data_IF_540719551260
#
_entry.id   IF_540719551260
#
_cell.length_a   1.000
_cell.length_b   1.000
_cell.length_c   1.000
_cell.angle_alpha   90.00
_cell.angle_beta   90.00
_cell.angle_gamma   90.00
#
_symmetry.space_group_name_H-M   'P 1'
#
loop_
_entity.id
_entity.type
_entity.pdbx_description
1 polymer ?
#
# COMPACT_ATOMS: atom_id res chain seq x y z
N UNK A 1 -27.83 43.26 -18.30
CA UNK A 1 -26.94 42.85 -18.85
C UNK A 1 -25.37 42.57 -18.75
N UNK A 2 -24.82 44.09 -18.75
CA UNK A 2 -23.41 43.89 -19.16
C UNK A 2 -22.41 43.21 -17.72
N UNK A 3 -22.81 43.06 -16.46
CA UNK A 3 -22.15 42.41 -15.47
C UNK A 3 -22.16 40.87 -15.44
N UNK A 4 -23.61 39.67 -16.00
CA UNK A 4 -23.77 38.79 -16.67
C UNK A 4 -22.85 38.14 -17.20
N UNK A 5 -22.74 38.85 -18.66
CA UNK A 5 -21.82 38.72 -19.75
C UNK A 5 -20.20 38.88 -18.99
N UNK A 6 -19.73 39.91 -18.50
CA UNK A 6 -18.67 39.30 -17.87
C UNK A 6 -17.90 38.27 -16.72
N UNK A 7 -19.21 37.99 -15.97
CA UNK A 7 -19.06 37.11 -15.24
C UNK A 7 -19.07 35.91 -15.87
N UNK A 8 -19.89 35.26 -17.26
CA UNK A 8 -19.87 34.29 -18.15
C UNK A 8 -18.23 34.33 -18.89
N UNK A 9 -17.38 35.49 -19.18
CA UNK A 9 -16.38 35.48 -19.70
C UNK A 9 -15.62 34.76 -18.66
N UNK A 10 -15.48 35.34 -17.55
CA UNK A 10 -14.40 34.81 -16.22
C UNK A 10 -14.56 33.79 -16.08
N UNK A 11 -15.90 33.03 -16.03
CA UNK A 11 -16.36 31.87 -16.06
C UNK A 11 -15.42 30.72 -16.95
N UNK A 12 -16.05 31.22 -17.94
CA UNK A 12 -14.93 30.32 -19.13
C UNK A 12 -13.81 30.30 -19.02
N UNK A 13 -13.09 31.66 -19.06
CA UNK A 13 -11.42 31.69 -19.03
C UNK A 13 -11.17 30.76 -18.16
N UNK A 14 -11.46 30.98 -16.40
CA UNK A 14 -11.48 30.06 -15.62
C UNK A 14 -11.10 28.36 -16.21
N UNK A 15 -12.43 27.68 -16.50
CA UNK A 15 -12.83 26.84 -16.95
C UNK A 15 -11.59 25.77 -18.32
N UNK A 16 -11.34 27.14 -19.17
CA UNK A 16 -10.53 26.44 -19.85
C UNK A 16 -9.01 26.70 -19.47
N UNK A 17 -8.43 27.70 -18.40
CA UNK A 17 -7.55 27.59 -17.61
C UNK A 17 -7.29 26.14 -16.75
N UNK A 18 -8.44 25.56 -16.43
CA UNK A 18 -8.27 24.36 -15.68
C UNK A 18 -8.68 23.47 -16.36
N UNK A 19 -8.74 23.52 -17.51
CA UNK A 19 -8.89 22.36 -18.40
C UNK A 19 -7.34 22.76 -19.12
N UNK A 20 -6.63 23.41 -19.65
CA UNK A 20 -5.13 23.28 -20.08
C UNK A 20 -4.33 22.83 -18.71
N UNK A 21 -4.29 23.61 -17.90
CA UNK A 21 -3.45 22.97 -17.13
C UNK A 21 -3.71 21.33 -16.53
N UNK A 22 -5.08 20.97 -16.40
CA UNK A 22 -5.12 19.28 -15.96
C UNK A 22 -4.62 18.43 -17.69
N UNK A 23 -4.85 18.57 -18.57
CA UNK A 23 -4.40 18.52 -19.65
C UNK A 23 -2.60 18.88 -19.65
N UNK A 24 -2.13 19.73 -19.55
CA UNK A 24 -0.70 19.94 -19.34
C UNK A 24 -0.43 19.14 -18.29
N UNK A 25 -0.69 18.44 -17.12
CA UNK A 25 -0.47 18.10 -16.40
C UNK A 25 -1.08 16.26 -16.17
N UNK A 26 -1.66 16.13 -17.05
CA UNK A 26 -2.66 14.49 -17.60
C UNK A 26 -1.81 13.64 -16.68
N UNK A 27 -0.14 13.61 -16.91
CA UNK A 27 0.52 12.37 -16.69
C UNK A 27 1.23 12.46 -15.06
N UNK A 28 0.85 13.92 -14.71
CA UNK A 28 0.92 13.71 -13.18
C UNK A 28 -0.07 13.56 -12.55
N UNK A 29 -1.62 13.21 -12.46
CA UNK A 29 -2.18 12.73 -11.66
C UNK A 29 -3.17 11.94 -12.26
N UNK A 30 -3.53 10.62 -11.88
CA UNK A 30 -3.70 9.48 -11.93
C UNK A 30 -5.38 9.09 -11.42
N UNK A 31 -6.22 9.54 -11.06
CA UNK A 31 -7.32 9.49 -10.13
C UNK A 31 -7.74 7.77 -10.48
N UNK A 32 -7.93 7.24 -9.53
CA UNK A 32 -8.13 5.68 -9.55
C UNK A 32 -9.84 5.43 -8.35
N UNK A 33 -10.28 6.48 -8.21
CA UNK A 33 -11.77 6.10 -7.23
C UNK A 33 -11.54 5.40 -5.52
N UNK A 34 -12.82 4.95 -4.91
CA UNK A 34 -12.84 4.39 -4.28
C UNK A 34 -12.38 3.06 -5.02
N UNK A 35 -11.64 2.18 -4.04
CA UNK A 35 -11.50 0.27 -3.66
C UNK A 35 -13.41 -0.16 -3.25
N UNK A 36 -13.36 -0.47 -4.78
CA UNK A 36 -14.98 -1.33 -4.75
C UNK A 36 -15.29 -2.84 -4.79
N UNK A 37 -16.21 -3.39 -3.73
CA UNK A 37 -16.64 -4.15 -4.16
C UNK A 37 -16.85 -4.81 -5.82
N UNK A 38 -16.45 -5.81 -5.87
CA UNK A 38 -16.84 -6.29 -6.93
C UNK A 38 -17.42 -7.65 -7.07
N UNK A 39 -17.85 -8.32 -7.83
CA UNK A 39 -18.23 -9.91 -8.13
C UNK A 39 -17.21 -10.56 -8.29
N UNK A 40 -17.07 -12.00 -7.52
CA UNK A 40 -15.96 -12.88 -7.34
C UNK A 40 -16.78 -14.03 -7.12
N UNK A 41 -15.87 -14.56 -8.37
CA UNK A 41 -16.59 -16.13 -7.97
C UNK A 41 -15.23 -17.12 -7.11
N UNK A 42 -15.78 -17.46 -5.85
CA UNK A 42 -14.81 -17.97 -4.81
C UNK A 42 -13.70 -19.43 -5.19
N UNK A 43 -14.81 -20.52 -6.25
CA UNK A 43 -13.64 -21.01 -6.90
C UNK A 43 -12.86 -20.71 -7.83
N UNK A 44 -12.61 -19.83 -7.85
CA UNK A 44 -11.36 -19.33 -8.77
C UNK A 44 -10.34 -18.19 -8.30
N UNK A 45 -10.65 -18.21 -6.53
CA UNK A 45 -9.60 -17.03 -5.63
C UNK A 45 -8.30 -17.21 -6.09
N UNK A 46 -8.16 -19.06 -6.48
CA UNK A 46 -6.37 -19.40 -6.53
C UNK A 46 -6.04 -18.55 -7.48
N UNK A 47 -6.90 -18.77 -8.85
CA UNK A 47 -6.59 -18.42 -10.17
C UNK A 47 -6.65 -16.47 -9.99
N UNK A 48 -7.03 -15.87 -9.19
CA UNK A 48 -7.38 -14.56 -9.15
C UNK A 48 -6.40 -14.29 -8.02
N UNK A 49 -5.93 -14.54 -7.13
CA UNK A 49 -4.25 -14.35 -6.48
C UNK A 49 -3.24 -14.35 -6.89
N UNK A 50 -3.09 -16.10 -7.99
CA UNK A 50 -1.91 -16.01 -8.62
C UNK A 50 -1.70 -14.63 -9.62
N UNK A 51 -2.87 -14.20 -10.51
CA UNK A 51 -2.93 -13.07 -11.61
C UNK A 51 -2.55 -11.81 -10.50
N UNK A 52 -3.01 -11.69 -9.44
CA UNK A 52 -2.81 -10.08 -8.53
C UNK A 52 -1.60 -10.04 -8.45
N UNK A 53 -0.72 -11.69 -7.53
CA UNK A 53 0.74 -11.61 -7.03
C UNK A 53 1.52 -11.47 -8.43
N UNK A 54 1.58 -11.76 -9.60
CA UNK A 54 2.51 -11.49 -11.04
C UNK A 54 2.20 -10.06 -11.22
N UNK A 55 0.65 -9.25 -10.93
CA UNK A 55 0.73 -8.09 -11.55
C UNK A 55 1.30 -7.53 -10.49
N UNK A 56 0.98 -7.56 -9.29
CA UNK A 56 1.79 -6.48 -8.02
C UNK A 56 3.75 -6.40 -8.27
N UNK A 57 3.98 -7.98 -9.14
CA UNK A 57 5.28 -8.36 -8.95
C UNK A 57 6.07 -6.76 -10.12
N UNK A 58 5.24 -7.23 -11.13
CA UNK A 58 5.42 -6.23 -12.60
C UNK A 58 5.33 -4.97 -12.35
N UNK A 59 4.58 -4.59 -11.15
CA UNK A 59 3.84 -2.83 -10.57
C UNK A 59 5.22 -2.72 -10.44
N UNK A 60 6.16 -3.21 -9.13
CA UNK A 60 7.18 -2.66 -8.27
C UNK A 60 8.03 -2.92 -9.16
N UNK A 61 8.45 -3.76 -9.65
CA UNK A 61 9.63 -3.73 -10.66
C UNK A 61 10.21 -2.93 -11.88
N UNK A 62 8.88 -2.16 -12.22
CA UNK A 62 8.89 -1.57 -13.20
C UNK A 62 8.94 0.13 -12.81
N UNK A 63 8.52 0.26 -11.22
CA UNK A 63 9.04 1.71 -10.36
C UNK A 63 8.08 2.70 -10.63
N UNK A 64 6.83 2.03 -11.45
CA UNK A 64 6.69 3.60 -12.05
C UNK A 64 4.68 3.36 -11.86
N UNK A 65 4.76 4.17 -10.76
CA UNK A 65 3.66 3.72 -9.69
C UNK A 65 2.60 4.79 -10.20
N UNK A 66 2.77 5.83 -11.22
CA UNK A 66 1.97 6.48 -12.02
C UNK A 66 1.05 5.65 -12.79
N UNK A 67 1.95 5.47 -13.69
CA UNK A 67 1.86 4.17 -15.09
C UNK A 67 0.62 3.35 -14.27
N UNK A 68 0.49 2.96 -13.68
CA UNK A 68 0.18 1.03 -12.87
C UNK A 68 -0.78 1.49 -12.19
N UNK A 69 -1.14 3.26 -11.65
CA UNK A 69 -2.01 3.27 -10.27
C UNK A 69 -3.11 2.27 -10.67
N UNK A 70 -4.09 2.49 -12.08
CA UNK A 70 -4.78 1.68 -12.06
C UNK A 70 -4.59 0.12 -12.10
N UNK A 71 -4.03 -0.69 -12.31
CA UNK A 71 -3.63 -1.73 -12.23
C UNK A 71 -3.70 -2.13 -10.59
N UNK A 72 -2.91 -1.40 -10.33
CA UNK A 72 -2.63 -1.41 -8.70
C UNK A 72 -4.00 -1.77 -8.02
N UNK A 73 -5.12 -0.34 -8.39
CA UNK A 73 -6.23 -0.86 -7.53
C UNK A 73 -6.89 -1.82 -7.75
N UNK A 74 -6.57 -2.30 -9.43
CA UNK A 74 -7.79 -3.11 -9.35
C UNK A 74 -6.94 -4.18 -8.53
N UNK A 75 -5.84 -4.38 -8.38
CA UNK A 75 -5.72 -5.57 -7.53
C UNK A 75 -6.00 -5.64 -5.70
N UNK A 76 -6.29 -3.62 -5.51
CA UNK A 76 -6.81 -4.22 -4.24
C UNK A 76 -8.35 -4.07 -3.98
N UNK A 77 -9.03 -4.19 -5.16
CA UNK A 77 -10.20 -4.29 -5.48
C UNK A 77 -10.46 -5.92 -5.21
N UNK A 78 -9.86 -6.57 -6.44
CA UNK A 78 -9.80 -8.12 -5.94
C UNK A 78 -8.97 -8.52 -4.48
N UNK A 79 -8.26 -8.19 -3.83
CA UNK A 79 -7.82 -8.56 -2.90
C UNK A 79 -9.06 -8.70 -1.91
N UNK A 80 -9.54 -7.59 -1.60
CA UNK A 80 -10.64 -6.69 -0.74
C UNK A 80 -11.79 -7.57 -1.03
N UNK A 81 -12.63 -7.93 -2.43
CA UNK A 81 -13.77 -8.55 -2.62
C UNK A 81 -13.56 -10.29 -2.15
N UNK A 82 -11.89 -10.70 -2.13
CA UNK A 82 -12.00 -11.74 -2.01
C UNK A 82 -11.84 -11.87 -0.46
N UNK A 83 -11.65 -11.29 0.10
CA UNK A 83 -11.71 -11.60 1.94
C UNK A 83 -12.79 -11.12 2.10
N UNK A 84 -14.13 -10.39 1.69
CA UNK A 84 -15.34 -9.75 2.21
C UNK A 84 -16.32 -10.80 1.58
N UNK A 85 -16.13 -11.53 0.48
CA UNK A 85 -16.64 -12.42 -0.17
C UNK A 85 -16.87 -13.84 0.12
N UNK A 86 -15.44 -14.38 0.44
CA UNK A 86 -14.83 -15.91 0.36
C UNK A 86 -14.43 -15.97 1.83
N UNK A 87 -14.13 -15.01 2.39
CA UNK A 87 -13.24 -14.51 3.57
C UNK A 87 -11.67 -14.52 3.47
N UNK A 88 -11.33 -14.40 4.23
CA UNK A 88 -9.70 -14.43 4.35
C UNK A 88 -9.34 -15.87 4.39
N UNK A 89 -9.13 -16.24 2.91
CA UNK A 89 -8.29 -17.74 3.12
C UNK A 89 -6.64 -18.53 3.83
N UNK A 90 -7.00 -19.35 3.92
CA UNK A 90 -5.60 -19.83 4.82
C UNK A 90 -4.57 -20.72 3.67
N UNK A 91 -3.64 -21.25 4.45
CA UNK A 91 -2.74 -22.03 3.90
C UNK A 91 -3.01 -23.45 3.20
N UNK A 92 -4.70 -23.88 3.42
CA UNK A 92 -4.89 -25.03 3.56
C UNK A 92 -5.64 -25.02 2.61
N UNK A 93 -5.90 -23.23 1.68
CA UNK A 93 -7.13 -23.12 0.84
C UNK A 93 -6.00 -22.92 -0.80
N UNK A 94 -5.45 -22.23 0.02
CA UNK A 94 -4.21 -21.03 -1.06
C UNK A 94 -2.44 -21.25 -1.19
N UNK A 95 -2.06 -21.00 -1.65
CA UNK A 95 -0.27 -21.07 -1.61
C UNK A 95 0.34 -20.07 -0.88
N UNK A 96 1.52 -19.77 0.00
CA UNK A 96 2.02 -18.44 0.00
C UNK A 96 2.47 -17.85 -0.78
N UNK A 97 2.34 -17.77 -2.04
CA UNK A 97 2.73 -16.80 -3.16
C UNK A 97 0.97 -15.84 -3.16
N UNK A 98 -0.24 -17.00 -2.99
CA UNK A 98 -1.59 -16.14 -2.81
C UNK A 98 -2.00 -15.52 -2.00
N UNK A 99 -1.18 -15.98 -0.45
CA UNK A 99 -1.24 -15.36 0.75
C UNK A 99 -0.63 -13.70 0.82
N UNK A 100 0.47 -14.26 -0.25
CA UNK A 100 1.65 -12.45 -0.18
C UNK A 100 0.69 -12.02 -1.16
N UNK A 101 0.14 -12.21 -2.03
CA UNK A 101 -0.68 -11.60 -2.83
C UNK A 101 -2.08 -10.43 -1.94
N UNK A 102 -2.57 -11.22 -1.02
CA UNK A 102 -3.66 -10.99 -0.47
C UNK A 102 -2.70 -9.22 0.60
N UNK A 103 -1.56 -9.90 1.12
CA UNK A 103 -0.78 -8.65 1.70
C UNK A 103 0.16 -7.45 1.02
N UNK A 104 0.09 -8.54 -0.06
CA UNK A 104 0.65 -6.91 -0.95
C UNK A 104 -0.16 -5.98 -1.13
N UNK A 105 -2.11 -6.20 -1.48
CA UNK A 105 -3.02 -5.56 -1.34
C UNK A 105 -3.43 -4.92 -1.00
N UNK A 106 -3.25 -5.50 0.51
CA UNK A 106 -3.70 -4.34 1.90
C UNK A 106 -2.44 -3.59 2.24
N UNK A 107 -0.94 -3.86 2.04
CA UNK A 107 -0.12 -3.17 2.63
C UNK A 107 0.28 -1.52 1.66
N UNK A 108 0.03 -2.14 0.00
CA UNK A 108 0.01 -0.81 -0.59
C UNK A 108 -1.42 -0.09 -0.93
N UNK A 109 -2.35 -0.33 0.18
CA UNK A 109 -3.73 0.10 0.21
C UNK A 109 -3.78 1.64 0.76
N UNK A 110 -4.92 2.46 0.56
CA UNK A 110 -4.64 3.83 1.26
C UNK A 110 -4.58 3.28 3.03
N UNK A 111 -4.40 4.23 3.72
CA UNK A 111 -4.64 4.10 5.33
C UNK A 111 -5.62 3.57 5.80
N UNK A 112 -6.95 3.94 5.17
CA UNK A 112 -7.99 3.71 5.69
C UNK A 112 -8.19 2.04 5.93
N UNK A 113 -8.06 1.38 4.98
CA UNK A 113 -7.81 -0.04 4.07
C UNK A 113 -7.08 -1.06 5.01
N UNK A 114 -5.65 -0.23 4.91
CA UNK A 114 -4.65 -1.08 5.92
C UNK A 114 -5.15 -0.99 7.12
N UNK A 115 -5.55 0.23 7.52
CA UNK A 115 -6.26 -0.37 9.00
C UNK A 115 -7.52 -0.90 9.72
N UNK A 116 -8.28 -0.84 8.50
CA UNK A 116 -9.70 -2.03 8.67
C UNK A 116 -8.95 -3.63 8.78
N UNK A 117 -7.69 -3.50 7.33
CA UNK A 117 -7.85 -5.19 7.61
C UNK A 117 -6.76 -5.53 8.37
N UNK A 118 -6.04 -4.62 9.06
CA UNK A 118 -4.55 -4.84 10.30
C UNK A 118 -5.18 -6.39 11.08
N UNK A 119 -6.40 -6.40 11.86
CA UNK A 119 -6.75 -7.53 12.63
C UNK A 119 -6.75 -8.79 11.48
N UNK A 120 -7.03 -8.90 10.51
CA UNK A 120 -7.12 -10.29 9.99
C UNK A 120 -5.40 -10.76 9.40
N UNK A 121 -4.69 -9.59 9.21
CA UNK A 121 -3.18 -9.75 9.07
C UNK A 121 -2.64 -10.60 10.27
N UNK A 122 -3.23 -9.95 11.58
CA UNK A 122 -2.66 -10.48 12.44
C UNK A 122 -3.07 -11.43 13.23
N UNK A 123 -3.81 -11.73 12.75
CA UNK A 123 -4.64 -13.25 13.08
C UNK A 123 -3.88 -14.12 11.87
N UNK A 124 -4.24 -14.01 10.99
CA UNK A 124 -3.00 -14.87 9.43
C UNK A 124 -1.40 -15.07 9.76
N UNK A 125 -0.77 -14.33 10.89
CA UNK A 125 0.45 -14.56 11.18
C UNK A 125 0.60 -15.22 12.31
N UNK A 126 -0.53 -14.77 13.28
CA UNK A 126 -0.76 -15.85 14.67
C UNK A 126 -1.14 -17.38 14.07
N UNK A 127 -1.60 -17.63 12.85
CA UNK A 127 -2.22 -19.02 12.20
C UNK A 127 -0.63 -19.58 11.27
N UNK A 128 -0.06 -18.70 10.90
CA UNK A 128 1.44 -19.30 10.03
C UNK A 128 1.28 -19.05 8.63
N UNK A 129 0.28 -18.43 8.40
CA UNK A 129 -0.19 -17.91 7.19
C UNK A 129 0.32 -16.73 6.51
N UNK A 130 1.12 -16.53 7.14
CA UNK A 130 1.38 -14.71 6.79
C UNK A 130 2.91 -15.21 8.19
N UNK A 131 4.42 -14.27 7.69
CA UNK A 131 5.26 -14.37 7.93
C UNK A 131 5.07 -12.79 9.36
N UNK A 132 6.04 -13.24 9.96
CA UNK A 132 6.08 -12.00 11.14
C UNK A 132 6.73 -10.77 10.60
N UNK A 133 7.43 -10.55 9.66
CA UNK A 133 7.85 -9.89 9.00
C UNK A 133 6.97 -8.88 8.07
N UNK A 134 5.85 -9.76 7.65
CA UNK A 134 4.80 -9.33 6.81
C UNK A 134 4.15 -8.09 7.95
N UNK A 135 3.99 -8.49 9.00
CA UNK A 135 3.38 -8.14 10.22
C UNK A 135 3.90 -6.79 10.86
N UNK A 136 5.30 -6.30 10.97
CA UNK A 136 6.10 -5.77 11.34
C UNK A 136 6.08 -4.40 10.07
N UNK A 137 6.06 -4.75 8.79
CA UNK A 137 6.35 -3.69 7.82
C UNK A 137 4.75 -3.24 7.54
N UNK A 138 4.07 -3.95 7.36
CA UNK A 138 2.38 -3.30 7.52
C UNK A 138 1.94 -2.36 8.60
N UNK A 139 2.70 -2.95 10.07
CA UNK A 139 2.60 -2.49 11.21
C UNK A 139 3.42 -0.65 11.45
N UNK A 140 4.61 -0.84 10.89
CA UNK A 140 4.92 0.11 11.13
C UNK A 140 4.85 1.13 10.08
N UNK A 141 3.77 0.70 8.78
CA UNK A 141 3.46 1.76 8.01
C UNK A 141 1.99 1.94 8.26
N UNK A 142 1.04 1.48 9.01
CA UNK A 142 -0.06 1.97 10.01
C UNK A 142 0.60 3.14 10.50
N UNK A 143 1.64 2.78 11.66
CA UNK A 143 2.17 3.90 12.83
C UNK A 143 2.48 5.33 11.70
N UNK A 144 3.23 5.31 10.90
CA UNK A 144 4.06 6.35 10.22
C UNK A 144 2.32 7.17 9.58
N UNK A 145 1.55 6.40 8.99
CA UNK A 145 0.38 7.11 8.34
C UNK A 145 -0.47 7.51 9.64
N UNK A 146 -0.40 7.15 11.21
CA UNK A 146 -0.79 7.91 12.17
C UNK A 146 0.12 8.52 12.55
N UNK A 147 1.04 9.43 12.27
CA UNK A 147 2.13 10.22 12.55
C UNK A 147 2.47 9.93 13.94
N UNK A 148 2.75 8.44 14.15
CA UNK A 148 3.66 7.61 15.05
C UNK A 148 4.83 7.35 14.85
N UNK A 149 5.71 7.35 15.77
CA UNK A 149 6.93 6.31 15.74
C UNK A 149 6.49 5.23 15.33
N UNK A 150 7.77 4.39 14.06
CA UNK A 150 7.45 3.17 14.07
C UNK A 150 8.48 2.14 15.10
N UNK A 151 7.80 0.45 15.23
CA UNK A 151 8.33 0.01 16.22
C UNK A 151 9.42 -0.66 15.74
N UNK A 152 9.56 -0.89 14.42
CA UNK A 152 10.78 -2.36 13.64
C UNK A 152 11.72 -1.65 12.91
N UNK A 153 11.30 -0.10 12.65
CA UNK A 153 12.38 0.74 11.24
C UNK A 153 12.52 0.38 9.73
N UNK A 154 10.82 0.09 9.68
CA UNK A 154 10.82 -0.29 8.20
C UNK A 154 10.49 0.87 7.22
N UNK A 155 10.57 1.64 7.68
CA UNK A 155 9.55 2.35 6.63
C UNK A 155 10.72 3.69 6.87
N UNK A 156 10.80 4.36 5.65
CA UNK A 156 12.09 5.56 5.21
C UNK A 156 10.73 6.42 5.11
N UNK A 157 11.07 7.88 4.59
CA UNK A 157 10.29 8.75 4.45
C UNK A 157 11.79 9.92 4.09
N UNK A 158 11.43 10.60 3.18
CA UNK A 158 12.10 11.70 2.47
C UNK A 158 13.68 10.95 2.23
N UNK A 159 14.20 9.75 2.20
CA UNK A 159 15.47 9.42 2.48
C UNK A 159 15.82 9.29 3.54
N UNK A 160 15.28 9.74 4.33
CA UNK A 160 15.30 9.11 5.86
C UNK A 160 14.78 8.38 6.94
N UNK A 161 15.19 7.17 7.75
CA UNK A 161 14.55 6.70 8.17
C UNK A 161 13.12 7.60 9.49
N UNK A 162 11.96 6.80 9.08
CA UNK A 162 10.89 7.33 9.90
C UNK A 162 11.08 7.18 11.17
N UNK A 163 10.38 8.57 12.15
CA UNK A 163 10.60 8.53 13.91
C UNK A 163 10.55 7.11 14.56
N UNK A 164 11.34 6.37 15.06
CA UNK A 164 11.63 5.22 16.00
C UNK A 164 11.57 5.30 16.86
N UNK A 165 10.83 4.24 17.55
CA UNK A 165 10.28 3.62 18.47
C UNK A 165 11.57 3.55 19.78
N UNK A 166 12.18 3.71 20.63
CA UNK A 166 13.42 3.34 21.33
C UNK A 166 14.27 2.35 20.31
N UNK A 167 14.82 3.15 19.86
CA UNK A 167 16.25 3.10 18.55
C UNK A 167 17.03 1.35 19.53
N UNK A 168 17.47 1.81 20.36
CA UNK A 168 18.63 0.69 21.05
C UNK A 168 17.99 -0.24 21.34
N UNK A 169 16.99 -0.99 21.25
CA UNK A 169 16.40 -1.88 21.79
C UNK A 169 15.73 -2.77 19.86
N UNK A 170 15.80 -1.94 19.22
CA UNK A 170 14.93 -2.26 17.51
C UNK A 170 15.35 -3.50 17.15
N UNK A 171 16.75 -4.01 17.03
CA UNK A 171 17.59 -5.21 16.62
C UNK A 171 16.83 -6.05 17.50
N UNK A 172 16.55 -6.16 18.57
CA UNK A 172 16.25 -7.27 19.27
C UNK A 172 14.60 -7.83 19.05
N UNK A 173 13.52 -6.66 19.11
CA UNK A 173 12.45 -6.90 18.15
C UNK A 173 12.53 -7.05 16.96
N UNK A 174 13.50 -6.52 15.40
CA UNK A 174 13.75 -6.94 14.49
C UNK A 174 13.86 -8.55 14.36
N UNK A 175 14.71 -9.05 14.78
CA UNK A 175 15.30 -10.61 15.29
C UNK A 175 14.31 -11.19 15.62
N UNK A 176 13.03 -10.92 16.45
CA UNK A 176 12.16 -11.66 17.02
C UNK A 176 11.03 -12.08 15.53
N UNK A 177 11.40 -10.94 14.66
CA UNK A 177 10.19 -11.08 13.29
C UNK A 177 10.89 -10.89 12.23
N UNK A 178 11.94 -12.07 12.28
CA UNK A 178 12.75 -12.43 11.25
C UNK A 178 13.66 -11.54 10.86
N UNK A 179 13.59 -10.52 11.05
CA UNK A 179 14.10 -9.17 9.89
C UNK A 179 15.72 -9.01 10.51
N UNK A 180 16.48 -8.58 9.31
CA UNK A 180 17.76 -8.53 9.60
C UNK A 180 18.15 -6.99 10.64
N UNK A 181 19.22 -6.71 11.22
CA UNK A 181 19.70 -5.96 11.70
C UNK A 181 19.24 -4.38 11.38
N UNK A 182 18.78 -3.29 12.04
CA UNK A 182 18.39 -2.24 11.09
C UNK A 182 19.78 -1.24 10.28
N UNK A 183 20.82 -1.73 10.73
CA UNK A 183 22.20 -1.22 10.01
C UNK A 183 22.42 -1.65 8.66
N UNK A 184 21.97 -2.84 8.64
CA UNK A 184 21.77 -4.16 7.31
C UNK A 184 20.65 -3.40 6.33
N UNK A 185 19.95 -3.73 7.06
CA UNK A 185 18.55 -2.69 5.62
C UNK A 185 19.06 -1.56 5.62
N UNK A 186 19.31 -0.25 6.55
CA UNK A 186 19.76 1.26 6.10
C UNK A 186 20.65 1.05 5.02
N UNK A 187 21.80 0.57 4.86
CA UNK A 187 22.95 0.53 4.06
C UNK A 187 22.04 0.04 2.52
N UNK A 188 20.93 -0.07 2.27
CA UNK A 188 20.47 -0.70 1.14
C UNK A 188 19.90 0.73 0.69
N UNK A 189 19.41 1.54 1.56
CA UNK A 189 19.41 3.28 1.83
C UNK A 189 19.88 4.10 0.93
N UNK A 190 21.26 3.98 1.57
CA UNK A 190 22.33 4.78 1.45
C UNK A 190 22.27 5.75 3.21
N UNK A 191 21.44 5.12 4.05
CA UNK A 191 21.06 5.96 5.03
C UNK A 191 21.88 5.22 6.02
N UNK A 192 22.98 6.73 6.77
CA UNK A 192 24.14 6.06 7.91
C UNK A 192 23.11 6.14 9.23
N UNK A 193 23.46 4.77 10.15
CA UNK A 193 22.46 4.32 11.40
C UNK A 193 23.19 5.64 11.98
N UNK A 194 22.97 6.42 12.13
CA UNK A 194 22.83 7.40 13.33
C UNK A 194 22.39 7.35 14.53
N UNK A 195 23.07 6.41 15.35
CA UNK A 195 22.66 6.08 17.07
C UNK A 195 22.59 7.99 17.64
N UNK A 196 21.82 8.21 18.10
CA UNK A 196 21.83 9.34 18.65
C UNK A 196 20.94 9.20 20.16
#
# INVERSE_FOLDING_TARGET
>A
MKKRKVFLSIFAVLIVAISTFLFINKDKFVYVGSVDLIEIDCSKKQQILSKVYESDQRIRKANDLIKYAKEDHKNQELVISIIEKCGMPTLKEVSQKQMNAIWLGLQHSNKKIRKKYFPQIEKAVENGDLSKQQYALMKDRILMDEGKPQIYGSQINNGKLYKLENPETVNERRKEMGMEPIEGYLKHFDIQSNSN
#
